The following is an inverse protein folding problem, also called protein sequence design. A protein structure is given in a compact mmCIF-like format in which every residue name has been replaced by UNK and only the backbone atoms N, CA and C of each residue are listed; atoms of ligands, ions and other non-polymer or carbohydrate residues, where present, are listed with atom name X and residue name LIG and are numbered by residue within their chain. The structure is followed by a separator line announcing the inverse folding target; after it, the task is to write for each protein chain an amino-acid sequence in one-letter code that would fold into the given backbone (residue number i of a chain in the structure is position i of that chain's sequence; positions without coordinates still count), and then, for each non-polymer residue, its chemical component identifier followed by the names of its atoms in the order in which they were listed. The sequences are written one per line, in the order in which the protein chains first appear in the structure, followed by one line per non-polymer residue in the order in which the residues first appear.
data_IF_952204561899
#
_entry.id   IF_952204561899
#
_cell.length_a   1.000
_cell.length_b   1.000
_cell.length_c   1.000
_cell.angle_alpha   90.00
_cell.angle_beta   90.00
_cell.angle_gamma   90.00
#
_symmetry.space_group_name_H-M   'P 1'
#
loop_
_entity.id
_entity.type
_entity.pdbx_description
1 polymer ?
#
# COMPACT_ATOMS: atom_id res chain seq x y z
N UNK A 1 2.92 -51.57 -43.13
CA UNK A 1 2.10 -50.07 -43.29
C UNK A 1 1.86 -49.86 -42.07
N UNK A 2 2.53 -49.53 -40.96
CA UNK A 2 1.64 -49.07 -39.69
C UNK A 2 1.13 -47.48 -39.52
N UNK A 3 -0.08 -47.06 -39.61
CA UNK A 3 -0.57 -45.80 -39.87
C UNK A 3 -0.12 -45.32 -38.39
N UNK A 4 0.52 -44.27 -37.88
CA UNK A 4 0.61 -43.71 -36.46
C UNK A 4 -0.36 -42.73 -36.28
N UNK A 5 -1.36 -42.88 -35.65
CA UNK A 5 -2.49 -41.54 -35.72
C UNK A 5 -1.76 -40.48 -34.49
N UNK A 6 -1.56 -39.67 -34.89
CA UNK A 6 -1.03 -38.43 -33.54
C UNK A 6 -2.19 -37.87 -32.98
N UNK A 7 -2.80 -38.06 -31.72
CA UNK A 7 -3.72 -37.65 -30.95
C UNK A 7 -3.45 -35.68 -30.95
N UNK A 8 -3.76 -34.69 -31.62
CA UNK A 8 -3.54 -33.71 -31.43
C UNK A 8 -4.57 -33.58 -29.57
N UNK A 9 -3.79 -33.49 -28.83
CA UNK A 9 -4.10 -32.57 -27.83
C UNK A 9 -4.32 -31.43 -27.79
N UNK A 10 -5.95 -30.87 -27.23
CA UNK A 10 -5.80 -29.26 -27.15
C UNK A 10 -4.77 -28.45 -26.12
N UNK A 11 -4.45 -27.54 -27.01
CA UNK A 11 -3.41 -27.02 -26.50
C UNK A 11 -3.82 -26.15 -25.31
N UNK A 12 -3.29 -26.17 -23.82
CA UNK A 12 -4.17 -25.07 -22.58
C UNK A 12 -4.26 -24.28 -22.52
N UNK A 13 -5.02 -23.16 -22.68
CA UNK A 13 -5.87 -22.01 -22.83
C UNK A 13 -4.53 -21.11 -22.45
N UNK A 14 -4.31 -20.40 -23.13
CA UNK A 14 -3.15 -19.39 -22.96
C UNK A 14 -3.02 -18.64 -21.73
N UNK A 15 -2.11 -18.61 -20.53
CA UNK A 15 -2.16 -18.74 -19.15
C UNK A 15 -2.36 -17.07 -19.09
N UNK A 16 -2.43 -15.98 -20.32
CA UNK A 16 -2.67 -14.69 -20.03
C UNK A 16 -4.21 -14.46 -19.96
N UNK A 17 -5.01 -15.49 -20.62
CA UNK A 17 -6.29 -15.06 -20.69
C UNK A 17 -6.73 -16.16 -19.31
N UNK A 18 -6.31 -16.82 -18.50
CA UNK A 18 -6.88 -17.62 -17.60
C UNK A 18 -6.63 -16.00 -16.15
N UNK A 19 -5.52 -15.48 -16.28
CA UNK A 19 -5.19 -13.94 -15.38
C UNK A 19 -6.21 -12.82 -15.41
N UNK A 20 -7.28 -12.81 -16.59
CA UNK A 20 -8.30 -12.09 -16.43
C UNK A 20 -9.50 -12.23 -15.73
N UNK A 21 -10.10 -13.06 -15.24
CA UNK A 21 -10.98 -13.73 -15.05
C UNK A 21 -11.62 -13.81 -13.34
N UNK A 22 -10.91 -12.94 -12.46
CA UNK A 22 -11.26 -12.83 -11.15
C UNK A 22 -12.74 -12.13 -10.71
N UNK A 23 -12.84 -12.24 -9.72
CA UNK A 23 -13.71 -11.48 -9.60
C UNK A 23 -13.67 -9.69 -9.59
N UNK A 24 -12.84 -9.25 -9.30
CA UNK A 24 -11.89 -8.12 -9.42
C UNK A 24 -11.77 -7.40 -10.55
N UNK A 25 -11.52 -8.25 -11.69
CA UNK A 25 -11.29 -8.35 -13.52
C UNK A 25 -13.13 -7.89 -13.58
N UNK A 26 -13.68 -8.72 -13.65
CA UNK A 26 -15.17 -8.73 -13.96
C UNK A 26 -15.81 -7.44 -13.27
N UNK A 27 -15.74 -6.97 -12.20
CA UNK A 27 -16.16 -6.03 -11.91
C UNK A 27 -15.48 -4.72 -12.40
N UNK A 28 -14.59 -4.75 -11.99
CA UNK A 28 -13.60 -3.31 -13.11
C UNK A 28 -13.77 -3.28 -14.51
N UNK A 29 -14.12 -4.56 -15.17
CA UNK A 29 -14.47 -4.35 -16.94
C UNK A 29 -15.87 -4.14 -16.76
N UNK A 30 -16.50 -4.36 -16.03
CA UNK A 30 -18.26 -4.33 -15.90
C UNK A 30 -18.26 -2.66 -16.15
N UNK A 31 -19.13 -2.53 -17.79
CA UNK A 31 -19.73 -0.92 -18.24
C UNK A 31 -19.96 -0.47 -17.18
N UNK A 32 -20.36 0.90 -16.99
CA UNK A 32 -20.80 1.95 -16.29
C UNK A 32 -21.13 3.01 -17.14
N UNK A 33 -22.50 3.42 -17.37
CA UNK A 33 -23.20 4.63 -17.96
C UNK A 33 -22.63 5.46 -17.52
N UNK A 34 -22.36 5.52 -16.03
CA UNK A 34 -22.85 7.07 -15.09
C UNK A 34 -21.41 8.04 -14.51
N UNK A 35 -20.62 7.13 -15.27
CA UNK A 35 -18.99 8.08 -15.35
C UNK A 35 -19.37 9.13 -16.19
N UNK A 36 -18.64 9.97 -15.55
CA UNK A 36 -18.56 11.46 -15.84
C UNK A 36 -17.60 12.56 -15.08
N UNK A 37 -17.07 12.78 -15.66
CA UNK A 37 -16.27 14.09 -15.42
C UNK A 37 -16.43 15.87 -15.72
N UNK A 38 -16.26 16.38 -14.68
CA UNK A 38 -16.19 18.49 -15.47
C UNK A 38 -15.04 19.10 -14.42
N UNK A 39 -14.40 19.74 -15.09
CA UNK A 39 -13.75 21.07 -14.45
C UNK A 39 -14.64 22.25 -14.11
N UNK A 40 -14.37 22.00 -12.36
CA UNK A 40 -15.06 23.03 -11.73
C UNK A 40 -14.34 24.58 -11.60
N UNK A 41 -13.04 24.27 -11.16
CA UNK A 41 -11.94 25.59 -11.07
C UNK A 41 -10.62 25.55 -11.44
N UNK A 42 -10.03 26.67 -11.39
CA UNK A 42 -8.52 26.60 -11.56
C UNK A 42 -8.05 27.70 -10.47
N UNK A 43 -7.64 27.85 -9.42
CA UNK A 43 -7.18 28.59 -8.74
C UNK A 43 -5.69 28.47 -8.49
N UNK A 44 -5.04 29.91 -8.47
CA UNK A 44 -3.61 30.61 -8.05
C UNK A 44 -3.07 30.89 -10.10
N UNK A 45 -2.21 30.76 -10.08
CA UNK A 45 -0.85 30.86 -10.99
C UNK A 45 -0.13 30.69 -11.37
N UNK A 46 1.13 30.26 -12.35
CA UNK A 46 2.31 30.05 -12.43
C UNK A 46 3.47 30.52 -11.21
N UNK A 47 3.40 31.06 -10.96
CA UNK A 47 4.02 31.85 -9.71
C UNK A 47 3.90 31.66 -8.51
N UNK A 48 2.74 30.84 -7.98
CA UNK A 48 2.16 30.38 -6.69
C UNK A 48 1.75 29.19 -6.69
N UNK A 49 1.84 28.70 -8.06
CA UNK A 49 1.14 27.30 -7.95
C UNK A 49 -0.26 26.78 -8.82
N UNK A 50 -0.78 26.10 -9.20
CA UNK A 50 -2.16 25.87 -9.31
C UNK A 50 -2.92 24.72 -8.86
N UNK A 51 -4.10 25.32 -8.38
CA UNK A 51 -4.55 23.56 -7.61
C UNK A 51 -5.73 23.67 -8.66
N UNK A 52 -5.87 22.14 -9.86
CA UNK A 52 -7.54 22.32 -10.71
C UNK A 52 -8.37 21.26 -9.84
N UNK A 53 -9.71 21.63 -9.75
CA UNK A 53 -10.20 21.24 -9.09
C UNK A 53 -11.87 20.22 -10.09
N UNK A 54 -11.25 19.37 -9.97
CA UNK A 54 -12.09 18.39 -11.07
C UNK A 54 -13.08 17.86 -10.06
N UNK A 55 -14.67 17.81 -10.68
CA UNK A 55 -15.46 16.74 -9.97
C UNK A 55 -15.43 15.80 -10.99
N UNK A 56 -15.85 14.62 -10.23
CA UNK A 56 -16.07 12.89 -10.99
C UNK A 56 -17.09 12.13 -10.20
N UNK A 57 -17.78 11.65 -11.29
CA UNK A 57 -18.38 10.40 -10.93
C UNK A 57 -18.13 9.30 -11.41
N UNK A 58 -17.85 8.58 -10.68
CA UNK A 58 -16.82 7.26 -10.84
C UNK A 58 -17.76 6.00 -11.40
N UNK A 59 -19.38 5.84 -10.92
CA UNK A 59 -20.01 4.72 -11.22
C UNK A 59 -21.40 4.99 -10.23
N UNK A 60 -22.15 4.18 -10.72
CA UNK A 60 -22.99 3.97 -9.31
C UNK A 60 -23.44 2.28 -9.17
N UNK A 61 -22.84 2.63 -7.79
CA UNK A 61 -22.68 0.93 -6.97
C UNK A 61 -23.92 0.70 -6.02
N UNK A 62 -24.66 -0.12 -6.48
CA UNK A 62 -25.98 -0.68 -5.52
C UNK A 62 -27.07 0.62 -5.22
N UNK A 63 -26.86 1.08 -6.48
CA UNK A 63 -28.23 2.54 -6.32
C UNK A 63 -27.89 3.64 -5.93
N UNK A 64 -26.34 3.69 -5.22
CA UNK A 64 -25.74 4.94 -4.71
C UNK A 64 -24.72 5.36 -5.85
N UNK A 65 -25.13 6.61 -6.49
CA UNK A 65 -24.09 7.57 -7.15
C UNK A 65 -22.52 7.84 -6.52
N UNK A 66 -21.58 7.73 -6.98
CA UNK A 66 -20.33 7.83 -6.36
C UNK A 66 -19.66 9.00 -6.96
N UNK A 67 -19.49 9.89 -5.96
CA UNK A 67 -19.37 11.39 -6.40
C UNK A 67 -17.87 11.57 -5.37
N UNK A 68 -16.73 11.83 -6.33
CA UNK A 68 -15.49 12.50 -5.98
C UNK A 68 -15.10 13.65 -6.10
N UNK A 69 -14.33 14.45 -5.52
CA UNK A 69 -13.52 15.75 -5.20
C UNK A 69 -12.57 14.81 -6.23
N UNK A 70 -11.48 15.80 -7.80
CA UNK A 70 -10.34 15.37 -7.70
C UNK A 70 -9.25 16.46 -8.03
N UNK A 71 -8.81 17.02 -6.89
CA UNK A 71 -7.70 18.02 -7.23
C UNK A 71 -6.61 17.22 -8.03
N UNK A 72 -5.99 18.79 -8.61
CA UNK A 72 -4.98 18.38 -9.44
C UNK A 72 -3.83 19.55 -8.42
N UNK A 73 -2.54 19.46 -7.99
CA UNK A 73 -1.68 20.35 -7.52
C UNK A 73 -0.61 20.92 -8.52
N UNK A 74 -0.52 21.40 -9.02
CA UNK A 74 0.44 21.94 -9.63
C UNK A 74 1.68 23.16 -8.97
N UNK A 75 2.99 22.62 -8.29
CA UNK A 75 3.45 23.88 -7.83
C UNK A 75 4.03 24.87 -8.48
N UNK A 76 4.75 25.83 -7.82
CA UNK A 76 5.42 26.96 -8.85
C UNK A 76 6.62 26.23 -9.52
N UNK A 77 6.60 26.86 -10.51
CA UNK A 77 7.60 26.42 -11.63
C UNK A 77 7.42 25.24 -12.38
N UNK A 78 6.40 24.29 -11.62
CA UNK A 78 5.97 22.68 -11.87
C UNK A 78 5.91 22.71 -13.30
N UNK A 79 7.31 21.98 -14.09
CA UNK A 79 6.33 21.66 -16.05
C UNK A 79 5.36 20.36 -15.35
N UNK A 80 4.36 20.40 -16.38
CA UNK A 80 3.72 19.28 -16.65
C UNK A 80 4.47 17.93 -16.89
N UNK A 81 3.99 17.04 -17.17
CA UNK A 81 4.94 15.59 -17.34
C UNK A 81 4.04 14.44 -17.51
N UNK A 82 4.51 13.25 -18.05
CA UNK A 82 3.41 12.50 -18.28
C UNK A 82 3.18 11.42 -17.20
N UNK A 83 3.66 11.23 -16.36
CA UNK A 83 3.93 10.35 -15.17
C UNK A 83 3.30 11.66 -13.85
N UNK A 84 2.21 11.46 -12.92
CA UNK A 84 2.17 11.94 -11.87
C UNK A 84 1.59 10.67 -10.59
N UNK A 85 1.99 11.35 -9.47
CA UNK A 85 1.18 10.57 -8.52
C UNK A 85 -0.17 11.40 -8.17
N UNK A 86 -0.74 9.72 -7.89
CA UNK A 86 -1.94 9.85 -7.57
C UNK A 86 -2.36 9.29 -5.93
N UNK A 87 -2.81 10.05 -5.18
CA UNK A 87 -3.13 9.85 -3.82
C UNK A 87 -4.73 9.44 -4.18
N UNK A 88 -5.22 8.33 -3.25
CA UNK A 88 -6.33 7.74 -2.93
C UNK A 88 -6.78 8.44 -1.52
N UNK A 89 -7.79 8.74 -1.48
CA UNK A 89 -8.24 9.19 0.03
C UNK A 89 -9.73 9.29 0.34
N UNK A 90 -9.85 8.85 1.76
CA UNK A 90 -11.12 9.04 2.15
C UNK A 90 -11.88 10.10 2.33
N UNK A 91 -11.20 11.04 2.83
CA UNK A 91 -11.86 12.64 3.40
C UNK A 91 -12.77 13.43 2.17
N UNK A 92 -12.91 14.77 2.35
CA UNK A 92 -13.18 15.68 1.40
C UNK A 92 -11.47 16.77 1.33
N UNK A 93 -12.05 17.65 0.25
CA UNK A 93 -10.84 18.42 -0.03
C UNK A 93 -10.40 20.06 1.13
N UNK A 94 -11.02 19.47 1.85
CA UNK A 94 -10.61 20.65 3.25
C UNK A 94 -9.90 20.13 3.92
N UNK A 95 -9.27 21.42 5.11
CA UNK A 95 -8.47 21.22 5.94
C UNK A 95 -6.91 20.20 5.73
N UNK A 96 -6.59 19.30 6.61
CA UNK A 96 -5.31 18.72 6.21
C UNK A 96 -5.17 18.33 5.31
N UNK A 97 -6.37 17.21 4.39
CA UNK A 97 -6.34 16.61 3.61
C UNK A 97 -5.71 17.37 2.20
N UNK A 98 -6.57 18.47 1.64
CA UNK A 98 -5.69 19.57 0.79
C UNK A 98 -4.64 20.25 1.37
N UNK A 99 -3.86 20.23 2.56
CA UNK A 99 -2.43 20.50 2.89
C UNK A 99 -1.52 19.60 2.56
N UNK A 100 -1.97 18.14 2.66
CA UNK A 100 -1.51 17.18 2.50
C UNK A 100 -1.15 16.48 0.92
N UNK A 101 -2.39 17.07 -0.05
CA UNK A 101 -1.77 17.27 -1.42
C UNK A 101 -0.55 18.20 -1.81
N UNK A 102 -0.61 19.74 -1.15
CA UNK A 102 0.38 20.43 -1.47
C UNK A 102 1.76 20.14 -1.36
N UNK A 103 1.84 19.63 0.28
CA UNK A 103 2.76 19.22 0.80
C UNK A 103 3.62 18.36 -0.12
N UNK A 104 2.82 17.30 -0.28
CA UNK A 104 3.52 16.27 -1.07
C UNK A 104 3.90 16.91 -2.58
N UNK A 105 2.96 18.16 -3.13
CA UNK A 105 3.50 18.23 -4.93
C UNK A 105 4.67 19.60 -4.07
N UNK A 106 4.77 20.28 -3.55
CA UNK A 106 5.76 20.91 -3.12
C UNK A 106 7.13 20.25 -2.88
N UNK A 107 7.02 18.79 -1.92
CA UNK A 107 8.23 18.52 -2.02
C UNK A 107 8.59 17.77 -3.56
N UNK A 108 7.84 16.93 -4.17
CA UNK A 108 8.36 16.31 -4.77
C UNK A 108 8.47 17.45 -6.25
N UNK A 109 8.33 18.76 -6.28
CA UNK A 109 8.13 19.79 -7.39
C UNK A 109 7.81 19.42 -8.34
N UNK A 110 6.71 18.75 -8.41
CA UNK A 110 6.22 18.16 -9.44
C UNK A 110 4.24 17.81 -9.20
N UNK A 111 3.56 18.03 -10.54
CA UNK A 111 2.03 17.89 -10.16
C UNK A 111 2.08 16.40 -9.80
N UNK A 112 0.65 16.82 -8.40
CA UNK A 112 0.20 15.31 -7.78
C UNK A 112 -1.62 15.62 -7.92
N UNK A 113 -2.12 14.45 -8.42
CA UNK A 113 -3.50 14.08 -8.06
C UNK A 113 -3.71 13.90 -6.89
N UNK A 114 -5.23 13.98 -5.97
CA UNK A 114 -5.47 13.81 -4.62
C UNK A 114 -7.16 13.20 -4.81
N UNK A 115 -7.57 12.08 -5.33
CA UNK A 115 -8.97 11.45 -5.33
C UNK A 115 -9.63 11.69 -3.73
N UNK A 116 -10.23 12.06 -3.59
CA UNK A 116 -11.26 11.96 -2.31
C UNK A 116 -12.57 11.26 -1.89
N UNK A 117 -13.17 11.36 -1.11
CA UNK A 117 -14.46 10.42 -0.96
C UNK A 117 -13.96 8.54 -1.41
N UNK A 118 -13.20 8.17 -1.09
CA UNK A 118 -12.94 6.91 -1.11
C UNK A 118 -13.31 5.84 -0.15
N UNK A 119 -13.81 4.96 0.13
CA UNK A 119 -15.33 5.28 -0.77
C UNK A 119 -16.14 5.99 -0.62
N UNK A 120 -16.93 6.34 -1.19
CA UNK A 120 -18.19 7.40 -0.45
C UNK A 120 -18.93 7.00 0.17
N UNK A 121 -19.25 7.74 1.26
CA UNK A 121 -19.56 7.14 2.38
C UNK A 121 -20.38 8.34 3.42
N UNK A 122 -21.11 8.76 4.35
CA UNK A 122 -21.69 6.91 4.61
C UNK A 122 -22.67 6.04 3.91
N UNK A 123 -22.81 4.95 3.85
CA UNK A 123 -23.66 4.03 3.43
C UNK A 123 -24.49 3.33 4.53
N UNK A 124 -25.83 2.88 4.04
CA UNK A 124 -26.43 1.53 5.33
C UNK A 124 -25.35 1.71 6.55
N UNK A 125 -26.04 3.48 7.04
CA UNK A 125 -25.16 3.45 8.08
C UNK A 125 -23.84 3.62 8.92
N UNK A 126 -22.97 3.27 7.71
CA UNK A 126 -21.58 2.34 8.39
C UNK A 126 -20.53 3.38 7.42
N UNK A 127 -19.75 3.50 8.33
CA UNK A 127 -18.22 3.85 7.38
C UNK A 127 -17.26 3.06 7.54
N UNK A 128 -16.38 3.50 6.78
CA UNK A 128 -14.46 2.95 7.37
C UNK A 128 -14.54 1.18 7.26
N UNK A 129 -14.13 0.48 8.61
CA UNK A 129 -14.09 -1.00 8.46
C UNK A 129 -15.48 -1.73 8.69
N UNK A 130 -16.41 -0.58 9.39
CA UNK A 130 -17.86 -1.53 9.29
C UNK A 130 -18.38 -1.47 8.53
N UNK A 131 -18.10 -0.54 7.28
CA UNK A 131 -19.02 -0.39 5.82
C UNK A 131 -18.44 -1.55 4.96
N UNK A 132 -17.18 -1.68 4.85
CA UNK A 132 -16.22 -3.06 4.35
C UNK A 132 -16.85 -4.09 4.58
N UNK A 133 -16.84 -4.47 6.11
CA UNK A 133 -17.13 -5.55 6.79
C UNK A 133 -19.13 -5.90 6.43
N UNK A 134 -19.71 -4.98 6.69
CA UNK A 134 -20.99 -4.73 5.99
C UNK A 134 -21.43 -5.51 4.58
N UNK A 135 -20.60 -4.95 3.58
CA UNK A 135 -20.64 -5.32 2.45
C UNK A 135 -20.36 -6.51 2.10
N UNK A 136 -18.83 -7.43 2.97
CA UNK A 136 -18.40 -8.27 2.78
C UNK A 136 -19.61 -9.74 3.41
N UNK A 137 -20.84 -9.48 4.28
CA UNK A 137 -21.60 -9.70 4.95
C UNK A 137 -22.81 -10.07 3.72
N UNK A 138 -23.12 -8.87 3.15
CA UNK A 138 -23.59 -9.04 2.30
C UNK A 138 -23.80 -10.04 0.53
N UNK A 139 -21.69 -9.98 0.17
CA UNK A 139 -21.90 -10.96 -0.71
C UNK A 139 -21.71 -12.31 -0.10
N UNK A 140 -22.10 -12.90 1.40
CA UNK A 140 -21.91 -13.89 1.25
C UNK A 140 -23.50 -14.23 1.58
N UNK A 141 -24.27 -13.71 2.03
CA UNK A 141 -25.63 -13.42 2.50
C UNK A 141 -26.07 -13.45 0.58
N UNK A 142 -25.71 -12.98 -0.18
CA UNK A 142 -26.07 -13.35 -1.55
C UNK A 142 -25.58 -14.31 -2.07
N UNK A 143 -24.95 -15.65 -1.71
CA UNK A 143 -24.07 -16.29 -2.08
C UNK A 143 -23.33 -16.67 -3.03
N UNK A 144 -22.49 -15.31 -3.09
CA UNK A 144 -21.47 -15.10 -3.94
C UNK A 144 -22.43 -14.90 -5.62
N UNK A 145 -23.75 -14.39 -5.60
CA UNK A 145 -24.37 -14.14 -6.64
C UNK A 145 -24.31 -12.91 -7.21
N UNK A 146 -23.86 -12.04 -6.74
CA UNK A 146 -23.58 -10.22 -6.60
C UNK A 146 -22.22 -10.09 -6.39
N UNK A 147 -21.30 -10.18 -7.43
CA UNK A 147 -20.56 -9.74 -7.49
C UNK A 147 -20.00 -8.33 -7.26
N UNK A 148 -20.25 -7.64 -6.79
CA UNK A 148 -20.50 -6.12 -6.83
C UNK A 148 -20.19 -5.95 -5.33
N UNK A 149 -20.60 -6.82 -4.34
CA UNK A 149 -21.06 -6.54 -2.96
C UNK A 149 -19.43 -5.36 -2.52
N UNK A 150 -18.72 -6.29 -2.79
CA UNK A 150 -17.12 -6.28 -1.70
C UNK A 150 -16.84 -4.55 -2.12
N UNK A 151 -17.11 -4.13 -1.01
CA UNK A 151 -16.45 -2.50 -1.29
C UNK A 151 -15.29 -1.97 -2.08
N UNK A 152 -14.18 -2.86 -1.91
CA UNK A 152 -12.75 -2.54 -2.35
C UNK A 152 -12.76 -2.48 -3.35
N UNK A 153 -14.03 -3.26 -4.90
CA UNK A 153 -13.95 -3.38 -5.90
C UNK A 153 -14.38 -1.74 -6.18
N UNK A 154 -15.16 -1.25 -5.88
CA UNK A 154 -16.21 0.10 -6.52
C UNK A 154 -15.14 0.91 -5.92
N UNK A 155 -14.06 0.87 -4.69
CA UNK A 155 -13.00 1.68 -4.49
C UNK A 155 -12.00 1.63 -5.43
N UNK A 156 -11.60 0.37 -5.81
CA UNK A 156 -10.75 0.47 -6.92
C UNK A 156 -10.84 0.80 -8.37
N UNK A 157 -11.83 0.85 -8.71
CA UNK A 157 -12.98 1.11 -10.31
C UNK A 157 -13.07 2.97 -9.71
N UNK A 158 -12.92 3.22 -8.49
CA UNK A 158 -12.66 4.87 -8.94
C UNK A 158 -11.37 5.63 -8.97
N UNK A 159 -10.27 4.64 -8.45
CA UNK A 159 -9.11 5.06 -8.81
C UNK A 159 -8.96 4.76 -10.31
N UNK A 160 -9.53 3.71 -10.99
CA UNK A 160 -9.15 4.30 -12.46
C UNK A 160 -9.87 4.94 -13.12
N UNK A 161 -11.00 5.46 -13.07
CA UNK A 161 -11.86 6.40 -13.35
C UNK A 161 -11.56 7.86 -12.96
N UNK A 162 -10.43 8.05 -11.97
CA UNK A 162 -9.96 9.20 -11.68
C UNK A 162 -8.54 9.74 -12.76
N UNK A 163 -8.05 7.81 -12.56
CA UNK A 163 -6.95 7.57 -13.99
C UNK A 163 -7.40 8.65 -15.35
N UNK A 164 -8.48 7.99 -15.55
CA UNK A 164 -9.42 8.32 -16.83
C UNK A 164 -9.33 9.70 -16.91
N UNK A 165 -10.00 10.73 -15.61
CA UNK A 165 -10.04 12.16 -15.88
C UNK A 165 -9.28 12.71 -16.03
N UNK A 166 -8.36 12.13 -15.14
CA UNK A 166 -7.16 12.90 -14.99
C UNK A 166 -6.60 12.65 -16.91
N UNK A 167 -6.13 11.59 -17.37
CA UNK A 167 -5.65 11.48 -18.82
C UNK A 167 -6.22 12.21 -19.30
N UNK A 168 -7.91 12.50 -19.51
CA UNK A 168 -9.05 13.58 -20.26
C UNK A 168 -8.79 15.03 -20.26
N UNK A 169 -9.00 15.48 -18.89
CA UNK A 169 -8.22 16.92 -18.57
C UNK A 169 -6.71 17.21 -18.77
N UNK A 170 -5.93 16.17 -18.89
CA UNK A 170 -4.43 16.94 -19.22
C UNK A 170 -4.32 16.60 -20.57
N UNK A 171 -5.21 15.99 -21.65
CA UNK A 171 -4.98 16.39 -23.48
C UNK A 171 -5.30 17.30 -23.77
N UNK A 172 -5.90 18.50 -23.04
CA UNK A 172 -6.37 19.58 -23.19
C UNK A 172 -5.30 20.61 -22.56
N UNK A 173 -5.35 20.51 -21.54
CA UNK A 173 -4.50 21.26 -20.52
C UNK A 173 -3.00 21.26 -20.69
N UNK A 174 -2.39 20.47 -20.99
CA UNK A 174 -0.85 19.60 -21.10
C UNK A 174 -0.63 19.58 -22.31
N UNK A 175 -1.25 19.24 -23.69
CA UNK A 175 -1.40 18.61 -24.79
C UNK A 175 -0.31 17.47 -24.85
N UNK A 176 1.16 17.63 -25.28
CA UNK A 176 2.09 16.73 -25.31
C UNK A 176 2.76 16.54 -23.93
N UNK A 177 2.59 16.69 -23.36
CA UNK A 177 2.68 16.61 -21.76
C UNK A 177 1.35 15.76 -20.97
N UNK A 178 0.17 15.85 -21.97
CA UNK A 178 -0.73 15.13 -20.79
C UNK A 178 -0.41 13.56 -20.62
N UNK A 179 -0.68 13.36 -18.92
CA UNK A 179 -0.68 12.93 -17.81
C UNK A 179 -1.09 10.73 -18.88
N UNK A 180 0.54 9.74 -18.61
CA UNK A 180 0.22 9.09 -19.50
C UNK A 180 0.11 7.93 -18.45
N UNK A 181 0.81 7.97 -17.23
CA UNK A 181 1.29 6.93 -16.46
C UNK A 181 0.60 7.26 -14.60
N UNK A 182 0.88 6.78 -13.81
CA UNK A 182 0.70 6.69 -12.85
C UNK A 182 1.59 6.35 -11.66
N UNK A 183 1.80 7.13 -10.50
CA UNK A 183 2.47 6.77 -8.95
C UNK A 183 0.99 6.04 -8.34
N UNK A 184 0.57 5.72 -7.48
CA UNK A 184 -0.41 5.45 -6.99
C UNK A 184 -0.10 4.69 -5.59
N UNK A 185 -0.86 6.06 -4.56
CA UNK A 185 -0.40 5.69 -3.06
C UNK A 185 -1.57 5.79 -2.55
N UNK A 186 -1.61 5.34 -1.29
CA UNK A 186 -2.93 5.77 -0.03
C UNK A 186 -2.52 4.75 1.39
N UNK A 187 -3.34 5.41 2.34
CA UNK A 187 -3.33 4.57 3.20
C UNK A 187 -4.35 3.84 4.24
N UNK A 188 -4.25 3.25 4.70
CA UNK A 188 -4.99 1.87 5.51
C UNK A 188 -5.99 1.39 4.50
N UNK A 189 -7.33 0.92 4.20
CA UNK A 189 -8.37 0.62 3.42
C UNK A 189 -8.23 1.75 1.90
N UNK A 190 -7.40 2.55 1.86
CA UNK A 190 -6.79 3.06 0.56
C UNK A 190 -5.29 2.66 0.31
N UNK A 191 -5.17 2.02 0.97
CA UNK A 191 -3.86 1.36 0.98
C UNK A 191 -3.94 0.09 0.01
N UNK A 192 -5.22 -1.05 0.79
CA UNK A 192 -5.85 -1.85 0.26
C UNK A 192 -6.30 -1.89 -1.19
N UNK A 193 -6.89 -0.45 -1.57
CA UNK A 193 -7.18 -0.13 -2.68
C UNK A 193 -6.20 0.10 -3.68
N UNK A 194 -5.28 0.35 -3.52
CA UNK A 194 -3.74 0.65 -4.00
C UNK A 194 -3.48 -0.40 -4.67
N UNK A 195 -2.85 -1.68 -3.61
CA UNK A 195 -3.05 -2.69 -4.14
C UNK A 195 -4.10 -3.40 -4.99
N UNK A 196 -5.47 -3.57 -4.81
CA UNK A 196 -6.21 -4.14 -5.97
C UNK A 196 -6.65 -3.14 -7.33
N UNK A 197 -6.18 -2.01 -7.19
CA UNK A 197 -6.08 -1.29 -8.43
C UNK A 197 -4.91 -1.51 -9.25
N UNK A 198 -3.37 -1.51 -8.15
CA UNK A 198 -2.39 -2.09 -9.29
C UNK A 198 -2.11 -3.26 -9.81
N UNK A 199 -2.98 -3.96 -9.29
CA UNK A 199 -3.20 -5.44 -9.79
C UNK A 199 -3.44 -5.56 -11.08
N UNK A 200 -4.51 -4.29 -11.29
CA UNK A 200 -5.34 -4.69 -12.83
C UNK A 200 -4.99 -3.65 -13.84
N UNK A 201 -4.39 -2.44 -13.22
CA UNK A 201 -4.47 -0.79 -14.05
C UNK A 201 -3.10 -1.35 -14.69
N UNK A 202 -3.01 -1.30 -15.79
CA UNK A 202 -1.24 -1.04 -16.69
C UNK A 202 -0.67 0.31 -16.48
N UNK A 203 -1.44 1.77 -16.37
CA UNK A 203 -1.26 2.68 -16.14
C UNK A 203 -0.11 2.97 -15.08
N UNK A 204 -0.36 2.13 -14.03
CA UNK A 204 0.53 2.02 -12.76
C UNK A 204 1.89 1.47 -12.76
N UNK A 205 2.81 2.35 -12.95
CA UNK A 205 3.76 2.13 -13.25
C UNK A 205 4.66 2.06 -11.91
N UNK A 206 4.47 2.58 -10.60
CA UNK A 206 4.99 2.50 -9.55
C UNK A 206 3.69 2.37 -8.40
N UNK A 207 3.44 1.67 -7.30
CA UNK A 207 2.84 2.17 -6.32
C UNK A 207 3.43 1.92 -4.74
N UNK A 208 2.24 2.96 -3.96
CA UNK A 208 3.28 2.94 -2.42
C UNK A 208 1.80 2.43 -1.81
N UNK A 209 1.61 1.43 -1.30
CA UNK A 209 0.70 1.06 -0.10
C UNK A 209 1.08 1.47 1.51
N UNK A 210 0.52 2.89 2.31
CA UNK A 210 0.80 2.60 3.58
C UNK A 210 0.24 2.31 4.21
N UNK A 211 0.62 1.70 5.23
CA UNK A 211 -0.35 1.31 6.56
C UNK A 211 -1.13 0.20 6.31
N UNK A 212 -0.85 -1.08 5.81
CA UNK A 212 -1.57 -1.98 4.48
C UNK A 212 -0.96 -3.48 4.77
N UNK A 213 -0.86 -3.93 5.74
CA UNK A 213 -0.16 -5.63 6.05
C UNK A 213 -1.20 -6.31 5.88
N UNK A 214 -1.94 -6.50 5.25
CA UNK A 214 -3.27 -7.69 5.12
C UNK A 214 -3.10 -8.72 3.92
N UNK A 215 -1.72 -8.69 3.28
CA UNK A 215 -1.65 -9.70 2.23
C UNK A 215 -1.43 -10.95 3.14
N UNK A 216 -2.05 -12.22 2.49
CA UNK A 216 -2.08 -12.99 2.96
C UNK A 216 -2.65 -13.58 4.25
N UNK A 217 -4.11 -13.22 4.05
CA UNK A 217 -5.18 -12.72 5.39
C UNK A 217 -5.11 -13.93 5.93
N UNK A 218 -5.65 -15.50 5.62
CA UNK A 218 -5.63 -16.26 6.55
C UNK A 218 -4.40 -16.53 6.97
N UNK A 219 -2.90 -16.46 7.04
CA UNK A 219 -2.03 -16.67 7.71
C UNK A 219 -2.11 -15.38 8.62
N UNK A 220 -2.29 -14.07 8.20
CA UNK A 220 -1.81 -12.84 9.05
C UNK A 220 -2.96 -13.24 10.24
N UNK A 221 -4.12 -13.43 10.10
CA UNK A 221 -5.09 -13.75 11.00
C UNK A 221 -4.49 -14.90 12.51
N UNK A 222 -4.23 -15.85 11.87
CA UNK A 222 -3.56 -16.81 12.89
C UNK A 222 -2.29 -16.59 13.68
N UNK A 223 -1.38 -15.89 12.79
CA UNK A 223 -0.62 -15.00 13.17
C UNK A 223 -0.43 -13.79 14.39
N UNK A 224 -1.86 -13.61 14.07
CA UNK A 224 -2.25 -12.42 14.97
C UNK A 224 -2.65 -13.08 16.20
N UNK A 225 -3.34 -13.83 16.06
CA UNK A 225 -3.54 -14.84 17.22
C UNK A 225 -2.29 -15.35 17.86
N UNK A 226 -1.57 -15.98 17.38
CA UNK A 226 0.08 -15.79 18.32
C UNK A 226 0.56 -14.98 18.62
N UNK A 227 0.66 -13.85 18.14
CA UNK A 227 1.08 -12.78 18.74
C UNK A 227 1.10 -12.31 19.93
N UNK A 228 -0.45 -11.66 19.43
CA UNK A 228 -1.40 -10.96 20.79
C UNK A 228 -2.46 -11.90 21.43
N UNK A 229 -2.35 -12.76 21.51
CA UNK A 229 -3.49 -13.62 21.79
C UNK A 229 -4.63 -13.58 21.43
N UNK A 230 -5.15 -12.68 21.15
CA UNK A 230 -6.41 -12.47 20.23
C UNK A 230 -6.40 -11.25 19.11
N UNK A 231 -7.36 -11.55 18.52
CA UNK A 231 -7.59 -10.57 16.67
C UNK A 231 -7.66 -9.12 17.64
N UNK A 232 -7.11 -8.21 16.79
CA UNK A 232 -6.69 -6.26 17.34
C UNK A 232 -8.02 -6.44 17.34
N UNK A 233 -7.74 -5.43 18.45
CA UNK A 233 -9.11 -4.54 18.57
C UNK A 233 -9.66 -3.66 17.26
N UNK A 234 -8.31 -3.18 16.22
CA UNK A 234 -8.81 -2.40 15.02
C UNK A 234 -9.73 -3.12 14.33
N UNK A 235 -9.45 -4.49 14.27
CA UNK A 235 -10.18 -5.10 13.41
C UNK A 235 -11.86 -5.65 13.79
N UNK A 236 -12.46 -5.10 14.89
CA UNK A 236 -13.48 -5.67 15.59
C UNK A 236 -14.59 -5.44 14.64
N UNK A 237 -14.70 -5.06 13.90
CA UNK A 237 -15.99 -4.78 12.78
C UNK A 237 -16.16 -6.06 12.16
N UNK A 238 -14.98 -6.58 11.30
CA UNK A 238 -14.71 -8.09 11.16
C UNK A 238 -15.20 -9.36 11.82
N UNK A 239 -14.46 -8.88 13.17
CA UNK A 239 -14.69 -10.10 14.27
C UNK A 239 -16.54 -10.32 14.66
N UNK A 240 -17.06 -9.52 14.86
CA UNK A 240 -18.47 -8.41 15.71
C UNK A 240 -19.44 -9.59 14.35
N UNK A 241 -18.69 -9.29 12.78
CA UNK A 241 -19.91 -10.04 11.89
C UNK A 241 -19.05 -11.27 11.67
N UNK A 242 -18.37 -11.84 12.02
CA UNK A 242 -17.82 -13.25 12.35
C UNK A 242 -17.19 -13.45 10.77
N UNK A 243 -16.64 -12.69 10.41
CA UNK A 243 -15.51 -12.83 9.48
C UNK A 243 -13.87 -12.61 9.56
N UNK A 244 -14.26 -12.78 10.94
CA UNK A 244 -12.32 -13.65 11.36
C UNK A 244 -13.02 -14.24 12.69
N UNK A 245 -12.41 -15.40 12.66
CA UNK A 245 -11.74 -16.25 12.38
C UNK A 245 -12.18 -16.01 9.70
N UNK A 246 -11.49 -16.46 9.43
CA UNK A 246 -12.23 -16.49 7.89
C UNK A 246 -13.24 -17.43 7.89
N UNK A 247 -14.40 -17.36 7.58
CA UNK A 247 -15.58 -18.11 7.58
C UNK A 247 -15.16 -19.51 6.56
N UNK A 248 -15.40 -20.29 6.34
CA UNK A 248 -15.63 -21.92 5.41
C UNK A 248 -16.14 -21.32 4.57
N UNK A 249 -15.84 -22.27 3.30
CA UNK A 249 -17.00 -22.75 2.28
C UNK A 249 -16.51 -21.68 1.12
N UNK A 250 -17.11 -22.54 -0.21
CA UNK A 250 -16.75 -21.77 -1.14
C UNK A 250 -16.85 -20.42 -2.14
N UNK A 251 -18.02 -19.77 -1.54
CA UNK A 251 -18.47 -18.53 -1.63
C UNK A 251 -17.31 -17.45 -0.51
N UNK A 252 -17.20 -17.70 0.81
CA UNK A 252 -16.62 -17.13 1.35
C UNK A 252 -14.88 -16.95 0.97
N UNK A 253 -14.34 -18.34 0.17
CA UNK A 253 -12.59 -18.60 -0.26
C UNK A 253 -12.96 -17.66 -1.51
N UNK A 254 -14.00 -17.66 -2.39
CA UNK A 254 -14.18 -16.37 -2.99
C UNK A 254 -14.15 -15.09 -2.78
N UNK A 255 -15.11 -14.28 -1.66
CA UNK A 255 -14.79 -13.05 -1.58
C UNK A 255 -13.21 -13.43 -1.16
N UNK A 256 -12.57 -13.84 -0.09
CA UNK A 256 -11.54 -13.41 0.01
C UNK A 256 -10.24 -13.69 -0.73
N UNK A 257 -9.98 -14.72 -1.70
CA UNK A 257 -9.48 -14.76 -3.23
C UNK A 257 -9.35 -13.26 -3.99
N UNK A 258 -10.46 -12.93 -4.23
CA UNK A 258 -10.83 -11.46 -4.39
C UNK A 258 -10.71 -10.30 -3.77
N UNK A 259 -10.82 -10.18 -2.51
CA UNK A 259 -10.15 -9.24 -1.96
C UNK A 259 -8.97 -8.94 -1.24
N UNK A 260 -8.28 -10.20 -1.26
CA UNK A 260 -6.69 -10.23 -0.76
C UNK A 260 -5.77 -10.03 -1.80
N UNK A 261 -5.05 -8.64 -1.71
CA UNK A 261 -3.78 -8.42 -3.14
C UNK A 261 -2.74 -10.10 -2.94
N UNK A 262 -2.83 -10.66 -2.03
CA UNK A 262 -2.02 -11.96 -2.05
C UNK A 262 -2.16 -12.36 -2.89
N UNK A 263 -3.97 -13.08 -3.51
CA UNK A 263 -4.13 -13.47 -4.77
C UNK A 263 -3.92 -13.17 -5.76
N UNK A 264 -3.16 -11.92 -6.07
CA UNK A 264 -2.76 -11.27 -7.12
C UNK A 264 -1.02 -10.82 -7.45
N UNK A 265 -0.90 -11.94 -6.44
CA UNK A 265 0.61 -11.47 -6.48
C UNK A 265 1.90 -11.36 -7.20
N UNK A 266 1.56 -12.52 -8.47
CA UNK A 266 1.84 -12.49 -9.54
C UNK A 266 2.14 -11.56 -11.03
N UNK A 267 1.14 -10.05 -10.56
CA UNK A 267 0.59 -9.18 -11.00
C UNK A 267 1.76 -8.28 -10.96
N UNK A 268 2.36 -8.13 -9.77
CA UNK A 268 2.90 -7.02 -9.13
C UNK A 268 4.25 -6.91 -9.78
N UNK A 269 4.64 -6.17 -11.28
CA UNK A 269 5.62 -6.45 -11.65
C UNK A 269 6.70 -5.20 -11.30
N UNK A 270 5.11 -4.07 -11.52
CA UNK A 270 6.11 -2.63 -10.95
C UNK A 270 6.44 -2.45 -9.74
N UNK A 271 7.55 -1.36 -9.72
CA UNK A 271 7.98 -1.04 -8.53
C UNK A 271 7.11 -0.86 -7.25
N UNK A 272 7.36 -1.35 -6.03
CA UNK A 272 6.38 -1.27 -4.84
C UNK A 272 7.14 -0.73 -3.71
N UNK A 273 7.15 0.46 -2.81
CA UNK A 273 7.19 0.92 -1.53
C UNK A 273 6.12 0.63 -0.24
N UNK A 274 6.47 -0.84 0.32
CA UNK A 274 5.18 -0.62 1.56
C UNK A 274 5.91 -0.45 2.80
N UNK A 275 4.89 0.58 3.20
CA UNK A 275 5.33 1.73 4.31
C UNK A 275 4.47 1.86 5.76
N UNK A 276 4.84 1.18 6.51
CA UNK A 276 4.52 0.92 7.75
C UNK A 276 4.65 1.37 9.35
N UNK A 277 4.48 1.65 10.17
CA UNK A 277 4.75 1.90 11.58
C UNK A 277 5.16 0.90 12.25
N UNK A 278 6.05 0.79 13.01
CA UNK A 278 6.90 -0.19 13.70
C UNK A 278 5.65 -0.64 15.15
N UNK A 279 4.75 0.77 15.24
CA UNK A 279 3.91 0.14 16.47
C UNK A 279 2.80 0.27 16.11
N UNK A 280 2.55 -0.17 14.59
CA UNK A 280 0.47 -0.02 13.84
C UNK A 280 -0.15 -0.83 15.32
N UNK A 281 -1.22 -0.34 15.40
CA UNK A 281 -2.42 -1.45 16.13
C UNK A 281 -3.04 -2.61 15.54
N UNK A 282 -2.95 -2.29 14.18
CA UNK A 282 -3.16 -3.14 13.35
C UNK A 282 -3.31 -4.58 13.06
N UNK A 283 -1.65 -4.68 12.77
CA UNK A 283 -0.99 -5.74 12.33
C UNK A 283 0.32 -5.72 13.29
N UNK A 284 1.04 -7.40 13.27
CA UNK A 284 2.11 -7.61 14.01
C UNK A 284 3.09 -6.94 13.35
N UNK A 285 3.95 -6.61 13.83
CA UNK A 285 5.49 -6.27 14.03
C UNK A 285 6.06 -6.93 12.53
N UNK A 286 5.95 -8.08 12.46
CA UNK A 286 6.67 -8.73 11.22
C UNK A 286 5.47 -9.36 10.55
N UNK A 287 4.41 -8.97 10.34
CA UNK A 287 3.36 -9.40 9.34
C UNK A 287 3.84 -9.44 7.70
N UNK A 288 4.97 -8.62 7.69
CA UNK A 288 5.10 -8.61 6.45
C UNK A 288 5.95 -9.39 5.76
N UNK A 289 6.30 -10.54 6.65
CA UNK A 289 7.17 -11.87 6.80
C UNK A 289 6.02 -12.79 5.93
N UNK A 290 4.78 -12.43 6.29
CA UNK A 290 3.94 -13.60 5.71
C UNK A 290 3.58 -13.77 4.09
N UNK A 291 3.91 -12.75 3.40
CA UNK A 291 4.27 -12.23 1.97
C UNK A 291 5.15 -12.22 1.56
N UNK A 292 5.90 -11.43 1.93
CA UNK A 292 7.31 -10.38 1.39
C UNK A 292 7.77 -11.62 0.09
N UNK A 293 7.97 -12.26 0.09
CA UNK A 293 8.96 -13.52 -0.56
C UNK A 293 8.20 -13.84 -1.53
N UNK A 294 6.42 -14.15 -1.27
CA UNK A 294 5.67 -14.41 -2.46
C UNK A 294 5.46 -13.23 -3.49
N UNK A 295 6.08 -11.88 -3.20
CA UNK A 295 5.31 -10.75 -4.24
C UNK A 295 6.84 -10.37 -4.95
N UNK A 296 6.83 -10.18 -6.10
CA UNK A 296 7.24 -9.70 -6.85
C UNK A 296 8.64 -8.41 -6.56
N UNK A 297 10.24 -8.87 -7.47
CA UNK A 297 10.59 -7.45 -7.14
C UNK A 297 10.55 -6.41 -8.63
N UNK A 298 10.96 -5.39 -8.45
CA UNK A 298 11.17 -4.81 -7.25
C UNK A 298 10.16 -4.12 -6.04
N UNK A 299 10.81 -4.27 -5.04
CA UNK A 299 10.04 -4.21 -3.92
C UNK A 299 10.98 -3.44 -2.84
N UNK A 300 10.29 -2.31 -1.81
CA UNK A 300 11.27 -2.33 -0.76
C UNK A 300 10.04 -1.57 0.22
N UNK A 301 10.57 -1.55 1.40
CA UNK A 301 9.88 -1.56 2.66
C UNK A 301 10.44 -0.12 3.58
N UNK A 302 9.97 0.71 4.11
CA UNK A 302 9.76 1.35 5.25
C UNK A 302 9.27 0.82 6.69
N UNK A 303 9.54 0.76 7.73
CA UNK A 303 9.22 0.84 8.82
C UNK A 303 9.97 2.06 9.69
N UNK A 304 8.70 2.69 9.89
CA UNK A 304 8.70 4.00 10.59
C UNK A 304 9.07 3.63 12.42
N UNK A 305 10.19 3.96 12.61
CA UNK A 305 10.29 3.40 14.67
C UNK A 305 9.07 4.15 15.30
N UNK A 306 8.86 3.74 16.42
CA UNK A 306 7.93 4.70 17.69
C UNK A 306 6.81 5.34 16.31
N UNK A 307 6.48 4.15 15.67
CA UNK A 307 5.07 5.15 14.83
C UNK A 307 3.73 4.22 14.94
N UNK A 308 2.75 4.50 14.90
CA UNK A 308 1.46 3.83 14.89
C UNK A 308 0.93 3.67 13.54
N UNK A 309 0.01 3.82 13.52
CA UNK A 309 -1.14 3.79 12.23
C UNK A 309 -1.04 5.13 11.06
N UNK A 310 -0.63 6.22 11.81
CA UNK A 310 -0.97 7.67 11.32
C UNK A 310 0.68 7.95 10.69
N UNK A 311 1.67 6.91 10.78
CA UNK A 311 3.49 7.19 10.51
C UNK A 311 3.61 8.30 11.54
N UNK A 312 3.42 8.88 12.09
CA UNK A 312 4.18 10.00 12.93
C UNK A 312 4.96 9.61 14.23
N UNK A 313 6.39 9.51 13.38
CA UNK A 313 7.45 8.91 14.33
C UNK A 313 7.42 10.10 15.56
N UNK A 314 7.04 9.55 16.93
CA UNK A 314 7.65 9.99 17.74
C UNK A 314 9.07 10.00 18.23
N UNK A 315 9.69 11.75 18.63
CA UNK A 315 11.11 11.79 18.97
C UNK A 315 10.70 11.59 20.31
N UNK A 316 12.43 11.49 20.95
CA UNK A 316 12.59 11.65 22.49
C UNK A 316 12.06 12.76 22.97
N UNK A 317 12.31 13.87 22.71
CA UNK A 317 11.46 14.84 23.25
C UNK A 317 9.75 14.98 23.03
N UNK A 318 9.48 13.90 22.07
CA UNK A 318 7.59 13.91 22.56
C UNK A 318 7.34 14.54 21.55
N UNK A 319 7.94 15.05 20.51
CA UNK A 319 6.99 15.75 19.01
C UNK A 319 6.76 14.59 17.97
N UNK A 320 6.13 14.88 16.87
CA UNK A 320 5.37 13.42 16.32
C UNK A 320 5.48 14.20 14.87
N UNK A 321 6.35 13.45 13.97
CA UNK A 321 6.30 14.29 12.65
C UNK A 321 6.25 12.95 11.62
N UNK A 322 5.60 12.73 10.28
CA UNK A 322 5.60 12.33 9.39
C UNK A 322 6.49 12.11 8.31
N UNK A 323 7.59 13.07 8.58
CA UNK A 323 8.08 13.04 7.85
C UNK A 323 9.50 12.03 7.28
N UNK A 324 9.77 11.38 7.78
CA UNK A 324 10.48 10.25 7.42
C UNK A 324 9.57 9.25 6.11
N UNK A 325 8.03 9.12 6.47
CA UNK A 325 7.31 8.28 5.68
C UNK A 325 7.36 8.97 4.22
N UNK A 326 6.84 10.97 4.65
CA UNK A 326 7.01 11.65 3.14
C UNK A 326 8.25 11.89 2.40
N UNK A 327 9.08 11.98 3.25
CA UNK A 327 10.36 12.16 2.49
C UNK A 327 10.54 10.35 1.62
N UNK A 328 10.49 9.24 1.94
CA UNK A 328 10.53 8.13 1.50
C UNK A 328 9.37 8.12 0.27
N UNK A 329 8.74 8.26 0.23
CA UNK A 329 7.46 7.89 -0.33
C UNK A 329 8.41 9.53 -1.62
N UNK A 330 8.06 10.66 -1.31
CA UNK A 330 8.79 11.66 -2.19
C UNK A 330 10.08 10.86 -3.25
N UNK A 331 11.08 10.29 -2.44
CA UNK A 331 12.14 10.29 -3.24
C UNK A 331 11.27 8.75 -4.23
N UNK A 332 10.50 8.07 -3.79
CA UNK A 332 10.46 6.96 -4.24
C UNK A 332 9.87 7.01 -5.63
N UNK A 333 8.87 7.78 -5.41
CA UNK A 333 7.95 8.40 -6.51
C UNK A 333 8.05 9.38 -7.47
N UNK A 334 9.28 10.21 -6.99
CA UNK A 334 10.20 11.24 -8.21
C UNK A 334 11.03 10.15 -9.30
N UNK A 335 11.62 9.12 -8.04
CA UNK A 335 12.86 8.20 -9.05
C UNK A 335 11.76 7.19 -9.70
N UNK A 336 10.53 6.77 -10.12
CA UNK A 336 9.69 6.11 -10.35
C UNK A 336 9.30 6.64 -11.67
N UNK A 337 8.75 8.10 -11.22
CA UNK A 337 8.55 9.13 -12.64
C UNK A 337 9.66 9.41 -13.16
N UNK A 338 10.60 9.22 -12.54
CA UNK A 338 11.96 9.55 -13.93
C UNK A 338 12.33 8.07 -14.36
N UNK A 339 11.80 7.32 -14.16
CA UNK A 339 12.42 5.55 -14.82
C UNK A 339 13.86 5.03 -13.86
N UNK A 340 14.23 6.51 -13.11
CA UNK A 340 15.42 5.34 -11.81
C UNK A 340 14.91 4.28 -10.65
N UNK A 341 15.93 3.80 -10.45
CA UNK A 341 15.46 2.36 -9.33
C UNK A 341 15.78 3.16 -8.24
N UNK A 342 15.39 2.80 -7.07
CA UNK A 342 15.38 2.61 -5.71
C UNK A 342 16.85 2.15 -5.18
N UNK A 343 17.63 1.93 -4.24
CA UNK A 343 18.76 1.34 -3.94
C UNK A 343 18.49 -0.14 -4.01
N UNK A 344 18.99 -1.25 -4.34
CA UNK A 344 19.53 -2.86 -4.24
C UNK A 344 19.59 -2.88 -2.63
N UNK A 345 18.66 -3.34 -2.33
CA UNK A 345 19.02 -3.64 -1.12
C UNK A 345 18.95 -5.07 -0.87
N UNK A 346 19.83 -6.05 -0.07
CA UNK A 346 19.84 -7.08 0.38
C UNK A 346 20.12 -7.24 2.11
N UNK A 347 19.73 -8.30 2.40
CA UNK A 347 19.70 -8.28 4.17
C UNK A 347 19.90 -9.86 4.25
N UNK A 348 20.46 -10.52 5.20
CA UNK A 348 20.53 -11.71 5.71
C UNK A 348 20.30 -12.06 7.14
N UNK A 349 19.44 -12.97 7.52
CA UNK A 349 19.19 -13.56 9.13
C UNK A 349 20.19 -14.87 8.77
N UNK A 350 20.84 -14.80 10.22
CA UNK A 350 21.71 -16.29 10.49
C UNK A 350 21.71 -16.21 11.85
N UNK A 351 22.45 -17.55 12.36
CA UNK A 351 22.68 -16.98 14.04
C UNK A 351 22.24 -18.92 14.17
N UNK A 352 22.22 -19.02 16.21
CA UNK A 352 21.84 -20.06 16.22
C UNK A 352 20.70 -19.96 17.53
N UNK A 353 20.67 -21.06 18.37
CA UNK A 353 19.83 -20.74 19.99
C UNK A 353 19.70 -19.50 20.54
N UNK A 354 21.34 -19.20 20.63
CA UNK A 354 21.62 -18.04 20.93
C UNK A 354 21.27 -16.48 21.10
N UNK A 355 21.79 -16.65 19.58
CA UNK A 355 21.74 -15.29 19.03
C UNK A 355 21.48 -15.11 17.14
N UNK A 356 20.52 -14.17 16.93
CA UNK A 356 20.22 -13.58 15.62
C UNK A 356 21.79 -12.87 14.77
N UNK A 357 22.43 -12.78 13.88
CA UNK A 357 23.07 -11.89 13.15
C UNK A 357 22.11 -11.44 12.07
N UNK A 358 22.10 -10.23 11.66
CA UNK A 358 21.73 -9.30 10.52
C UNK A 358 22.78 -8.99 9.98
N UNK A 359 22.83 -9.34 8.85
CA UNK A 359 23.88 -8.36 7.47
C UNK A 359 22.92 -7.81 6.74
N UNK A 360 23.62 -6.37 6.25
CA UNK A 360 22.79 -5.69 5.27
C UNK A 360 23.69 -5.08 4.43
N UNK A 361 23.59 -5.43 2.86
CA UNK A 361 24.17 -4.51 1.94
C UNK A 361 23.29 -3.88 1.45
N UNK A 362 23.88 -2.58 0.95
CA UNK A 362 23.00 -1.97 0.03
C UNK A 362 24.03 -1.39 -1.11
N UNK A 363 23.05 -1.16 -2.07
CA UNK A 363 23.73 -0.44 -3.36
C UNK A 363 22.59 0.59 -4.33
N UNK A 364 23.53 2.31 -4.22
CA UNK A 364 24.38 2.87 -3.81
C UNK A 364 25.13 2.67 -2.02
N UNK A 365 26.23 3.01 -1.86
CA UNK A 365 25.68 2.64 0.37
C UNK A 365 24.84 3.36 0.77
N UNK A 366 24.31 2.93 1.62
CA UNK A 366 23.53 3.95 3.14
C UNK A 366 24.64 4.79 3.34
N UNK A 367 24.04 6.11 3.60
CA UNK A 367 25.11 6.81 4.39
C UNK A 367 24.72 7.10 6.09
N UNK A 368 23.85 6.05 6.73
CA UNK A 368 23.95 5.73 7.82
C UNK A 368 23.34 4.37 7.67
N UNK A 369 23.28 3.00 9.03
CA UNK A 369 22.84 2.43 9.37
C UNK A 369 22.34 2.46 10.66
N UNK A 370 21.12 2.35 10.87
CA UNK A 370 20.61 1.97 12.65
C UNK A 370 19.92 0.71 12.49
N UNK A 371 20.55 0.43 13.39
CA UNK A 371 19.61 -1.05 14.28
C UNK A 371 18.30 -0.87 15.17
N UNK A 372 17.25 -0.81 15.10
CA UNK A 372 15.87 -0.85 16.00
C UNK A 372 15.58 -2.03 16.47
N UNK A 373 15.72 -2.12 18.05
CA UNK A 373 15.14 -2.99 18.33
C UNK A 373 14.50 -2.92 19.76
N UNK A 374 13.47 -3.75 20.13
CA UNK A 374 12.42 -3.32 20.94
C UNK A 374 12.32 -5.00 21.96
N UNK A 375 12.29 -4.87 22.96
CA UNK A 375 11.08 -5.91 24.09
C UNK A 375 9.96 -6.00 24.59
N UNK A 376 9.64 -7.34 24.49
CA UNK A 376 8.01 -7.07 24.93
C UNK A 376 7.85 -8.39 26.18
N UNK A 377 7.16 -8.33 26.58
CA UNK A 377 6.99 -9.83 27.52
C UNK A 377 5.76 -11.04 26.70
N UNK A 378 5.46 -10.42 25.42
CA UNK A 378 4.97 -11.47 23.96
C UNK A 378 5.64 -10.83 22.65
N UNK A 379 5.05 -11.31 22.13
CA UNK A 379 5.00 -10.66 20.09
C UNK A 379 4.12 -9.40 19.95
N UNK A 380 3.97 -9.00 21.10
CA UNK A 380 2.83 -7.80 20.81
C UNK A 380 3.55 -6.65 20.91
N UNK A 381 4.31 -6.10 20.33
CA UNK A 381 5.12 -4.58 20.63
C UNK A 381 4.25 -3.49 20.25
N UNK A 382 3.06 -3.73 20.45
CA UNK A 382 2.11 -2.20 19.63
C UNK A 382 2.44 -0.82 20.49
N UNK A 383 2.75 -1.19 21.92
CA UNK A 383 2.71 -0.25 23.01
C UNK A 383 4.60 0.29 23.61
N UNK A 384 5.15 -1.00 23.27
CA UNK A 384 6.30 -0.96 23.39
C UNK A 384 7.48 0.20 22.40
N UNK A 385 8.51 0.77 23.33
CA UNK A 385 9.48 1.70 22.82
C UNK A 385 10.73 1.13 22.19
N UNK A 386 10.82 1.23 20.68
CA UNK A 386 11.87 0.92 19.55
C UNK A 386 12.78 1.47 19.93
N UNK A 387 14.20 1.03 20.63
CA UNK A 387 15.38 1.79 20.81
C UNK A 387 16.61 1.78 19.58
N UNK A 388 17.22 2.87 19.18
CA UNK A 388 18.00 2.90 18.33
C UNK A 388 19.78 2.08 18.85
N UNK A 389 20.25 1.60 17.56
CA UNK A 389 21.94 1.44 18.08
C UNK A 389 22.36 1.82 16.75
N UNK A 390 23.43 2.88 16.58
CA UNK A 390 24.11 2.78 15.18
C UNK A 390 25.02 1.57 14.80
N UNK A 391 24.98 1.16 13.98
CA UNK A 391 25.84 0.69 13.20
C UNK A 391 26.90 1.01 12.18
N UNK A 392 28.54 0.18 12.50
CA UNK A 392 29.29 0.76 11.33
C UNK A 392 28.84 0.71 10.06
N UNK A 393 29.02 1.55 9.28
CA UNK A 393 28.95 1.21 7.63
C UNK A 393 30.22 0.40 7.01
N UNK A 394 30.68 -0.53 6.56
CA UNK A 394 31.50 -0.55 5.68
C UNK A 394 31.72 -1.14 4.10
N UNK A 395 31.68 -0.25 2.83
CA UNK A 395 31.85 -0.91 2.04
C UNK A 395 30.50 -0.90 0.99
N UNK A 396 29.38 -0.55 1.84
CA UNK A 396 27.81 -0.32 2.15
C UNK A 396 27.12 -1.30 2.40
N UNK A 397 28.17 -2.20 3.47
CA UNK A 397 27.71 -3.16 4.31
C UNK A 397 27.44 -2.65 6.10
N UNK A 398 26.54 -3.47 6.89
CA UNK A 398 26.73 -3.23 8.09
C UNK A 398 26.27 -4.58 8.33
N UNK A 399 26.40 -5.21 10.02
CA UNK A 399 25.99 -6.16 10.49
C UNK A 399 25.75 -5.93 12.05
N UNK A 400 24.86 -6.53 12.30
CA UNK A 400 24.33 -6.27 13.95
C UNK A 400 24.50 -7.86 14.21
N UNK A 401 24.72 -8.14 15.41
CA UNK A 401 24.71 -9.70 16.56
C UNK A 401 23.53 -9.15 17.49
N UNK A 402 22.47 -9.54 17.79
CA UNK A 402 21.46 -9.48 18.88
C UNK A 402 21.13 -10.61 19.61
N UNK A 403 21.15 -10.89 20.65
CA UNK A 403 21.26 -12.09 21.82
C UNK A 403 19.81 -11.92 21.86
N UNK A 404 19.37 -13.41 22.03
CA UNK A 404 17.93 -13.98 22.47
C UNK A 404 17.78 -13.14 23.97
N UNK A 405 16.52 -12.86 23.95
CA UNK A 405 15.99 -11.92 25.63
C UNK A 405 15.86 -13.25 26.22
N UNK A 406 15.91 -13.35 27.42
CA UNK A 406 15.89 -14.28 28.70
C UNK A 406 14.49 -14.55 28.81
N UNK A 407 13.54 -13.84 28.83
CA UNK A 407 12.41 -13.61 29.06
C UNK A 407 11.50 -13.04 27.82
N UNK A 408 10.36 -13.37 27.12
CA UNK A 408 9.26 -12.48 26.42
C UNK A 408 10.19 -12.76 24.93
N UNK A 409 9.93 -11.96 24.36
CA UNK A 409 9.95 -11.57 23.13
C UNK A 409 10.61 -10.31 22.68
N UNK A 410 11.52 -10.55 21.50
CA UNK A 410 12.70 -9.08 20.83
C UNK A 410 12.46 -9.08 19.56
N UNK A 411 12.09 -7.71 19.44
CA UNK A 411 12.24 -7.57 17.76
C UNK A 411 12.97 -6.59 17.15
N UNK A 412 14.16 -6.58 15.85
CA UNK A 412 14.99 -5.80 15.26
C UNK A 412 14.50 -5.68 13.67
N UNK A 413 15.26 -4.70 13.03
CA UNK A 413 15.26 -4.59 11.72
C UNK A 413 16.09 -3.43 11.80
N UNK A 414 17.21 -3.74 10.47
CA UNK A 414 17.81 -2.57 10.18
C UNK A 414 17.21 -1.18 9.53
N UNK A 415 17.55 0.07 9.62
CA UNK A 415 16.98 1.07 9.20
C UNK A 415 18.31 1.68 8.21
N UNK A 416 17.80 1.62 6.61
CA UNK A 416 19.26 2.22 5.92
C UNK A 416 18.98 3.38 5.24
N UNK A 417 19.73 4.55 5.78
CA UNK A 417 19.40 6.34 5.14
C UNK A 417 20.53 6.01 4.10
N UNK A 418 19.44 6.98 3.46
CA UNK A 418 20.18 7.64 2.06
C UNK A 418 20.43 8.68 1.45
N UNK A 419 20.82 9.44 0.55
CA UNK A 419 21.29 10.83 0.36
C UNK A 419 20.24 10.96 -1.31
N UNK A 420 19.29 11.75 -1.37
CA UNK A 420 18.60 11.98 -3.00
C UNK A 420 19.04 13.07 -3.16
N UNK A 421 18.94 14.09 -4.34
CA UNK A 421 19.05 15.32 -4.83
C UNK A 421 17.88 16.11 -4.01
N UNK A 422 16.34 15.84 -3.79
CA UNK A 422 15.83 16.33 -3.12
C UNK A 422 15.93 16.53 -1.54
N UNK A 423 15.99 14.96 -0.77
CA UNK A 423 15.53 15.20 0.90
C UNK A 423 16.45 13.88 1.11
N UNK A 424 17.05 13.54 2.37
CA UNK A 424 17.29 11.98 2.53
C UNK A 424 15.94 11.17 3.05
N UNK A 425 16.24 9.96 2.60
CA UNK A 425 15.16 8.78 2.69
C UNK A 425 15.73 7.78 3.28
N UNK A 426 14.41 6.94 4.15
CA UNK A 426 14.97 5.76 4.59
C UNK A 426 14.28 4.42 4.03
N UNK A 427 15.12 3.00 4.04
CA UNK A 427 14.86 2.15 3.59
C UNK A 427 15.29 0.90 4.66
N UNK A 428 13.74 -0.07 4.86
CA UNK A 428 13.89 -1.03 5.82
C UNK A 428 14.48 -2.31 5.43
N UNK A 429 15.09 -3.09 7.00
CA UNK A 429 14.66 -4.38 6.40
C UNK A 429 13.38 -5.06 6.57
N UNK A 430 13.40 -6.56 6.48
CA UNK A 430 12.04 -6.90 7.43
C UNK A 430 12.08 -6.97 8.82
N UNK A 431 11.17 -6.79 9.54
CA UNK A 431 11.14 -7.24 10.86
C UNK A 431 11.68 -8.98 11.25
N UNK A 432 12.42 -9.13 12.23
CA UNK A 432 13.04 -10.28 12.99
C UNK A 432 12.36 -10.34 14.14
N UNK A 433 11.89 -11.25 14.49
CA UNK A 433 11.14 -11.61 16.17
C UNK A 433 12.13 -12.86 16.88
N UNK A 434 12.60 -12.36 17.60
CA UNK A 434 13.12 -13.52 18.73
C UNK A 434 12.40 -14.23 19.97
N UNK A 435 11.81 -15.34 20.41
CA UNK A 435 11.48 -15.58 21.84
C UNK A 435 12.60 -16.14 22.65
N UNK A 436 12.48 -16.26 23.40
CA UNK A 436 12.94 -16.94 24.62
C UNK A 436 12.18 -18.12 24.48
N UNK A 437 13.77 -19.21 24.71
CA UNK A 437 13.29 -20.65 24.74
C UNK A 437 12.39 -21.60 23.75
N UNK A 438 13.07 -20.50 22.30
CA UNK A 438 12.60 -21.26 20.84
C UNK A 438 13.95 -21.11 20.11
#
# INVERSE_FOLDING_TARGET
MLLCLLLCLPADPNPVAAQKNTLLDRYLLAPDASYKWSKQSVEGNFLTGTTHHLKLTSQTWQGHRWDHDLLLFVPPGAKPGKTIVLLNTGGNPSGGNRLLGLTIAARLKAPVAVLFQIPNQPLYNRTEDALIAETFVRYLEADGKDISWPLLFPMAKACVRGMDALQDYTKDAWKENAVEKFVLTGASKRGWTTWLTSAFDKRIIAFAPLVIDTLNMQDQMSHQMEAFGKPSEQIKDYVERKLVPLPPGDVASGLWKGVDPFSYSERFKQPKLIVNGANDPYWTADALNLYWDKIPSPKHVLIVPNAGHDLREKSPEGTRSIDRALATLTVFSRRAAAGKSMPKMEWKHSGDTAYANLSVKAEPAPSKVTLWQVNAPRQDFRKSEWKPTDLKVAEGSAEAKVFKPASGALAFYALCEFNDDIEPYCLATQVRVLEAGK
#
